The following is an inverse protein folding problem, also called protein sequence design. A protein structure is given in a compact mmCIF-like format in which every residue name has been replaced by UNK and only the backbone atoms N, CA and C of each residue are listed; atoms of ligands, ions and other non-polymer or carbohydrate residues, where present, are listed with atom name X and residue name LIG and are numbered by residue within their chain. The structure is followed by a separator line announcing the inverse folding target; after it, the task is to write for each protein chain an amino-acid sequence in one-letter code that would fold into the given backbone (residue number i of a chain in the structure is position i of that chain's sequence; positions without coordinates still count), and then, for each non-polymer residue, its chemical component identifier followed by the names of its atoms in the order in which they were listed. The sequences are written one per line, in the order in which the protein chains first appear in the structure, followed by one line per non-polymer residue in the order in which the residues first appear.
data_IF_460353472584
#
_entry.id   IF_460353472584
#
_cell.length_a   1.000
_cell.length_b   1.000
_cell.length_c   1.000
_cell.angle_alpha   90.00
_cell.angle_beta   90.00
_cell.angle_gamma   90.00
#
_symmetry.space_group_name_H-M   'P 1'
#
loop_
_entity.id
_entity.type
_entity.pdbx_description
1 polymer ?
#
# COMPACT_ATOMS: atom_id res chain seq x y z
N UNK A 1 -1.96 10.61 21.42
CA UNK A 1 -2.79 10.97 20.68
C UNK A 1 -3.80 10.00 19.96
N UNK A 2 -4.68 9.30 20.59
CA UNK A 2 -4.85 7.80 19.80
C UNK A 2 -4.85 7.70 18.21
N UNK A 3 -4.39 7.42 17.31
CA UNK A 3 -4.50 7.15 15.64
C UNK A 3 -5.57 5.80 15.72
N UNK A 4 -6.36 6.66 15.55
CA UNK A 4 -7.56 5.21 15.33
C UNK A 4 -8.02 5.49 13.91
N UNK A 5 -8.09 4.18 13.11
CA UNK A 5 -8.12 3.54 11.38
C UNK A 5 -9.04 3.59 11.24
N UNK A 6 -9.36 3.53 10.14
CA UNK A 6 -10.79 2.97 9.37
C UNK A 6 -10.68 1.74 9.16
N UNK A 7 -12.06 0.98 8.89
CA UNK A 7 -11.66 -0.34 8.46
C UNK A 7 -10.92 -0.49 7.09
N UNK A 8 -10.88 0.91 6.50
CA UNK A 8 -10.26 0.78 4.81
C UNK A 8 -8.98 1.01 4.96
N UNK A 9 -8.26 1.90 5.46
CA UNK A 9 -7.33 1.99 6.33
C UNK A 9 -6.35 1.40 6.47
N UNK A 10 -7.06 0.09 7.90
CA UNK A 10 -6.38 -0.76 8.16
C UNK A 10 -6.45 -2.26 7.54
N UNK A 11 -7.49 -2.16 6.12
CA UNK A 11 -7.22 -3.00 5.19
C UNK A 11 -6.25 -3.14 4.35
N UNK A 12 -5.42 -1.87 3.84
CA UNK A 12 -4.94 -0.87 3.50
C UNK A 12 -3.09 -1.57 4.23
N UNK A 13 -3.19 -1.43 5.45
CA UNK A 13 -2.35 -1.21 6.29
C UNK A 13 -1.48 -2.77 7.15
N UNK A 14 -2.33 -3.60 6.48
CA UNK A 14 -2.50 -5.02 7.25
C UNK A 14 -2.29 -5.53 5.57
N UNK A 15 -3.02 -5.65 4.84
CA UNK A 15 -3.27 -6.16 3.31
C UNK A 15 -3.92 -7.39 3.27
N UNK A 16 -4.94 -6.73 4.53
CA UNK A 16 -6.39 -7.87 3.78
C UNK A 16 -7.55 -6.98 3.11
N UNK A 17 -8.60 -7.55 2.67
CA UNK A 17 -9.42 -6.63 2.13
C UNK A 17 -10.48 -5.80 3.16
N UNK A 18 -10.90 -5.03 2.87
CA UNK A 18 -11.94 -4.30 3.65
C UNK A 18 -13.12 -5.16 4.17
N UNK A 19 -13.22 -6.13 3.10
CA UNK A 19 -14.61 -6.92 3.29
C UNK A 19 -13.75 -7.85 4.50
N UNK A 20 -12.97 -8.64 4.78
CA UNK A 20 -12.06 -8.93 5.58
C UNK A 20 -12.15 -8.57 7.10
N UNK A 21 -11.96 -7.36 6.84
CA UNK A 21 -11.45 -6.30 8.10
C UNK A 21 -13.00 -5.94 8.95
N UNK A 22 -13.75 -5.55 7.89
CA UNK A 22 -14.76 -5.81 7.88
C UNK A 22 -16.01 -6.75 8.84
N UNK A 23 -15.49 -8.14 8.26
CA UNK A 23 -16.37 -9.46 8.86
C UNK A 23 -15.34 -9.79 10.55
N UNK A 24 -13.97 -9.21 10.46
CA UNK A 24 -13.44 -9.26 11.76
C UNK A 24 -14.56 -8.45 13.04
N UNK A 25 -14.63 -7.08 12.54
CA UNK A 25 -15.46 -6.01 13.55
C UNK A 25 -17.01 -6.85 13.92
N UNK A 26 -17.66 -6.97 13.08
CA UNK A 26 -19.00 -7.51 12.93
C UNK A 26 -19.16 -9.00 13.84
N UNK A 27 -17.69 -9.91 13.83
CA UNK A 27 -17.51 -10.49 14.89
C UNK A 27 -17.64 -10.56 16.49
N UNK A 28 -16.85 -9.01 16.42
CA UNK A 28 -16.16 -8.98 17.92
C UNK A 28 -15.00 -8.59 18.26
N UNK A 29 -14.04 -9.06 16.98
CA UNK A 29 -12.88 -9.78 16.79
C UNK A 29 -11.54 -8.72 16.96
N UNK A 30 -12.11 -7.52 16.64
CA UNK A 30 -11.40 -6.37 16.52
C UNK A 30 -12.92 -5.13 16.73
N UNK A 31 -12.19 -3.87 17.55
CA UNK A 31 -13.00 -2.44 17.40
C UNK A 31 -14.04 -2.62 18.67
N UNK A 32 -14.55 -1.42 19.13
CA UNK A 32 -15.39 -1.59 20.49
C UNK A 32 -16.75 -1.74 19.50
N UNK A 33 -17.50 -2.35 20.32
CA UNK A 33 -18.97 -3.14 20.60
C UNK A 33 -19.57 -1.92 20.29
N UNK A 34 -20.59 -1.32 19.42
CA UNK A 34 -21.37 -0.48 19.63
C UNK A 34 -20.62 1.07 18.57
N UNK A 35 -19.36 1.26 18.48
CA UNK A 35 -19.00 2.24 17.72
C UNK A 35 -19.34 2.24 15.81
N UNK A 36 -20.00 3.33 15.72
CA UNK A 36 -20.03 3.34 13.95
C UNK A 36 -19.85 4.71 13.65
N UNK A 37 -18.86 4.97 12.73
CA UNK A 37 -18.00 4.46 12.18
C UNK A 37 -16.59 3.23 13.20
N UNK A 38 -16.73 1.70 13.07
CA UNK A 38 -16.07 1.29 14.17
C UNK A 38 -14.41 1.36 13.78
N UNK A 39 -13.85 2.49 14.93
CA UNK A 39 -12.19 2.90 14.75
C UNK A 39 -11.61 2.17 15.63
N UNK A 40 -10.69 1.57 14.42
CA UNK A 40 -9.70 0.41 15.02
C UNK A 40 -8.43 1.29 15.73
N UNK A 41 -8.25 0.58 16.95
CA UNK A 41 -6.82 1.44 17.69
C UNK A 41 -5.33 0.90 16.83
N UNK A 42 -4.53 0.65 17.51
CA UNK A 42 -3.45 -0.11 16.94
C UNK A 42 -2.82 -1.58 17.46
N UNK A 43 -4.17 -1.89 18.67
CA UNK A 43 -4.27 -2.82 19.01
C UNK A 43 -4.92 -3.85 18.36
N UNK A 44 -6.32 -3.43 17.25
CA UNK A 44 -6.75 -4.52 16.60
C UNK A 44 -6.01 -4.52 14.92
N UNK A 45 -5.18 -3.80 14.84
CA UNK A 45 -4.22 -3.71 13.75
C UNK A 45 -3.32 -4.88 14.21
N UNK A 46 -2.72 -5.25 15.24
CA UNK A 46 -1.96 -6.66 15.76
C UNK A 46 -3.18 -7.95 15.65
N UNK A 47 -4.11 -7.58 16.15
CA UNK A 47 -4.86 -9.16 15.74
C UNK A 47 -5.21 -9.51 14.36
N UNK A 48 -5.13 -8.31 13.40
CA UNK A 48 -5.30 -8.21 12.14
C UNK A 48 -4.20 -8.82 11.59
N UNK A 49 -3.07 -8.55 11.75
CA UNK A 49 -1.73 -8.96 11.72
C UNK A 49 -1.90 -10.06 12.04
N UNK A 50 -2.05 -11.03 13.23
CA UNK A 50 -2.27 -12.53 13.04
C UNK A 50 -3.11 -13.03 12.47
N UNK A 51 -4.28 -12.52 11.90
CA UNK A 51 -5.14 -13.35 10.82
C UNK A 51 -4.24 -13.46 9.71
N UNK A 52 -4.50 -12.30 9.39
CA UNK A 52 -3.08 -12.29 7.76
C UNK A 52 -2.00 -13.31 7.68
N UNK A 53 -1.21 -13.46 8.82
CA UNK A 53 0.15 -14.58 9.15
C UNK A 53 -0.33 -15.88 8.27
N UNK A 54 -1.98 -16.15 9.11
CA UNK A 54 -2.26 -17.43 9.44
C UNK A 54 -3.09 -17.57 8.05
N UNK A 55 -4.00 -16.95 7.55
CA UNK A 55 -4.00 -16.82 5.95
C UNK A 55 -2.82 -16.60 4.68
N UNK A 56 -2.20 -16.08 5.27
CA UNK A 56 -0.76 -16.19 3.93
C UNK A 56 0.29 -18.14 4.14
N UNK A 57 -0.01 -18.33 5.29
CA UNK A 57 0.01 -19.95 5.74
C UNK A 57 -0.41 -20.84 4.99
N UNK A 58 -1.61 -20.37 4.07
CA UNK A 58 -2.72 -21.25 3.38
C UNK A 58 -3.68 -21.16 4.30
N UNK A 59 -4.34 -21.24 5.36
CA UNK A 59 -5.80 -21.25 6.21
C UNK A 59 -6.51 -20.69 5.48
N UNK A 60 -7.64 -20.97 5.29
CA UNK A 60 -9.14 -20.20 5.09
C UNK A 60 -9.47 -19.27 6.31
N UNK A 61 -9.33 -18.07 5.50
CA UNK A 61 -10.33 -16.96 6.13
C UNK A 61 -10.99 -17.21 7.27
N UNK A 62 -12.06 -17.82 6.30
CA UNK A 62 -13.56 -18.15 7.47
C UNK A 62 -13.29 -18.96 8.39
N UNK A 63 -12.08 -19.58 8.54
CA UNK A 63 -11.61 -20.64 9.57
C UNK A 63 -10.84 -19.85 10.89
N UNK A 64 -9.89 -19.15 10.17
CA UNK A 64 -8.77 -18.11 10.67
C UNK A 64 -10.11 -17.62 12.16
N UNK A 65 -10.73 -16.46 11.37
CA UNK A 65 -11.53 -16.02 11.90
C UNK A 65 -12.77 -16.55 12.61
N UNK A 66 -13.23 -17.60 12.94
CA UNK A 66 -14.15 -18.72 13.45
C UNK A 66 -13.30 -19.03 15.18
N UNK A 67 -11.55 -19.41 14.87
CA UNK A 67 -11.16 -20.12 15.78
C UNK A 67 -10.58 -18.81 16.77
N UNK A 68 -9.84 -17.70 15.72
CA UNK A 68 -10.06 -16.29 17.00
C UNK A 68 -10.92 -15.91 17.82
N UNK A 69 -12.43 -15.51 17.34
CA UNK A 69 -13.66 -15.46 17.29
C UNK A 69 -14.16 -16.80 18.87
N UNK A 70 -13.54 -17.70 18.69
CA UNK A 70 -13.87 -18.91 20.03
C UNK A 70 -12.60 -18.48 21.29
N UNK A 71 -11.02 -18.26 20.51
CA UNK A 71 -10.32 -17.48 21.50
C UNK A 71 -10.93 -16.47 22.95
N UNK A 72 -11.54 -15.63 21.54
CA UNK A 72 -11.92 -14.08 22.28
C UNK A 72 -12.89 -14.28 23.20
N UNK A 73 -13.92 -15.50 23.69
CA UNK A 73 -15.04 -15.98 24.29
C UNK A 73 -13.96 -16.71 25.21
N UNK A 74 -12.96 -17.08 25.08
CA UNK A 74 -12.26 -17.67 26.22
C UNK A 74 -11.57 -16.55 27.44
N UNK A 75 -10.97 -15.55 26.85
CA UNK A 75 -10.89 -14.49 27.82
C UNK A 75 -11.62 -13.79 29.01
N UNK A 76 -11.09 -13.61 30.01
CA UNK A 76 -11.60 -12.68 30.66
C UNK A 76 -12.15 -11.43 30.33
N UNK A 77 -13.38 -11.31 31.06
CA UNK A 77 -14.45 -10.14 30.60
C UNK A 77 -13.63 -8.71 30.15
N UNK A 78 -13.68 -8.01 29.45
CA UNK A 78 -12.85 -6.86 28.99
C UNK A 78 -11.32 -6.73 28.35
N UNK A 79 -10.91 -8.25 28.23
CA UNK A 79 -9.87 -8.61 27.87
C UNK A 79 -10.52 -8.84 26.03
N UNK A 80 -9.76 -8.07 24.93
CA UNK A 80 -10.23 -8.63 23.56
C UNK A 80 -8.33 -9.58 23.20
N UNK A 81 -8.41 -9.85 22.28
CA UNK A 81 -7.73 -10.87 21.62
C UNK A 81 -6.79 -9.79 21.23
N UNK A 82 -6.88 -8.38 20.89
CA UNK A 82 -6.28 -7.87 20.52
C UNK A 82 -5.05 -7.51 21.76
N UNK A 83 -5.13 -7.96 23.33
CA UNK A 83 -4.46 -7.99 24.45
C UNK A 83 -3.86 -9.09 24.34
N UNK A 84 -3.63 -10.13 23.18
CA UNK A 84 -2.77 -10.95 23.44
C UNK A 84 -1.88 -10.66 22.71
N UNK A 85 -0.75 -10.80 22.79
CA UNK A 85 0.75 -10.87 22.12
C UNK A 85 0.66 -12.40 21.37
N UNK A 86 -0.08 -12.63 20.53
CA UNK A 86 -0.36 -13.79 19.87
C UNK A 86 1.36 -13.73 18.62
N UNK A 87 1.63 -14.83 18.87
CA UNK A 87 2.96 -15.17 17.76
C UNK A 87 3.28 -16.13 17.23
N UNK A 88 3.71 -16.32 15.63
CA UNK A 88 3.60 -17.34 15.14
C UNK A 88 5.11 -18.47 15.05
N UNK A 89 5.22 -19.71 16.24
CA UNK A 89 6.23 -20.33 16.09
C UNK A 89 5.98 -21.66 15.43
N UNK A 90 7.11 -22.17 14.49
CA UNK A 90 7.10 -23.68 14.45
C UNK A 90 5.48 -24.31 13.72
N UNK A 91 4.60 -23.15 13.38
CA UNK A 91 3.23 -22.92 12.81
C UNK A 91 2.32 -23.14 13.67
N UNK A 92 2.74 -22.96 15.21
CA UNK A 92 1.73 -22.65 16.13
C UNK A 92 1.50 -21.38 16.59
N UNK A 93 0.06 -20.76 17.04
CA UNK A 93 -0.20 -19.99 17.70
C UNK A 93 0.33 -19.57 19.21
N UNK A 94 0.91 -18.58 19.30
CA UNK A 94 1.21 -18.62 20.84
C UNK A 94 1.23 -17.16 21.66
N UNK A 95 0.58 -17.32 22.93
CA UNK A 95 -0.11 -16.30 23.72
C UNK A 95 0.97 -15.72 24.78
N UNK A 96 1.67 -14.58 24.40
CA UNK A 96 2.30 -14.11 25.05
C UNK A 96 1.93 -12.90 26.47
N UNK A 97 2.38 -12.81 27.72
CA UNK A 97 2.09 -12.28 28.68
C UNK A 97 2.38 -12.74 30.28
N UNK A 98 2.97 -11.83 31.27
CA UNK A 98 3.18 -12.55 32.48
C UNK A 98 1.44 -12.78 33.41
N UNK A 99 1.58 -13.88 34.25
CA UNK A 99 0.41 -14.41 35.03
C UNK A 99 -0.95 -14.57 34.14
N UNK A 100 -0.66 -15.96 32.89
CA UNK A 100 -1.84 -16.59 33.28
C UNK A 100 -1.13 -17.39 31.93
N UNK A 101 -0.26 -18.65 32.32
CA UNK A 101 0.16 -19.37 31.36
C UNK A 101 -1.14 -20.13 30.78
N UNK A 102 -2.24 -19.84 30.09
CA UNK A 102 -3.41 -20.26 28.85
C UNK A 102 -2.12 -20.91 28.57
N UNK A 103 -2.62 -22.72 28.60
CA UNK A 103 -1.47 -22.90 27.83
C UNK A 103 -1.09 -22.87 26.08
N UNK A 104 -0.04 -23.60 25.99
CA UNK A 104 0.20 -24.15 24.43
C UNK A 104 -1.58 -24.27 23.73
N UNK A 105 -1.75 -23.36 23.33
CA UNK A 105 -3.43 -23.51 22.62
C UNK A 105 -2.77 -24.02 21.55
N UNK A 106 -2.79 -25.53 21.38
CA UNK A 106 -2.81 -26.39 19.83
C UNK A 106 -4.22 -26.11 19.43
N UNK A 107 -4.55 -24.74 18.31
CA UNK A 107 -4.89 -24.78 17.62
C UNK A 107 -5.48 -26.16 16.65
N UNK A 108 -6.24 -26.64 16.67
CA UNK A 108 -6.39 -27.92 15.71
C UNK A 108 -6.10 -28.00 14.18
N UNK A 109 -5.63 -26.37 13.99
CA UNK A 109 -5.57 -25.42 12.61
C UNK A 109 -4.28 -26.42 11.65
N UNK A 110 -3.71 -26.85 12.49
CA UNK A 110 -2.30 -27.48 11.95
C UNK A 110 -2.22 -29.02 11.47
N UNK A 111 -3.29 -29.60 12.20
CA UNK A 111 -3.19 -31.32 11.61
C UNK A 111 -3.86 -31.22 10.39
N UNK A 112 -4.52 -30.39 9.73
CA UNK A 112 -4.89 -29.97 8.41
C UNK A 112 -3.84 -29.75 7.57
N UNK A 113 -3.12 -28.86 8.00
CA UNK A 113 -1.88 -28.32 6.86
C UNK A 113 -0.95 -29.49 6.98
N UNK A 114 -1.01 -30.51 7.93
CA UNK A 114 -0.12 -31.67 7.65
C UNK A 114 -1.05 -32.81 6.92
N UNK A 115 -1.98 -32.58 6.61
CA UNK A 115 -2.74 -33.87 6.14
C UNK A 115 -3.15 -33.03 4.59
N UNK A 116 -3.23 -32.48 4.82
CA UNK A 116 -3.55 -31.60 2.74
C UNK A 116 -1.80 -31.72 2.33
N UNK A 117 -1.12 -31.48 3.04
CA UNK A 117 -0.01 -32.45 2.22
C UNK A 117 -0.12 -33.89 2.15
N UNK A 118 -0.46 -34.97 3.35
CA UNK A 118 -0.62 -36.33 2.63
C UNK A 118 -1.24 -36.84 1.85
N UNK A 119 -2.39 -35.99 1.29
CA UNK A 119 -3.36 -36.68 0.45
C UNK A 119 -3.22 -36.95 -0.73
N UNK A 120 -2.16 -36.53 -1.63
CA UNK A 120 -1.65 -36.24 -2.83
C UNK A 120 -0.78 -37.58 -3.36
N UNK A 121 -1.45 -38.73 -2.77
CA UNK A 121 -0.81 -39.66 -3.10
C UNK A 121 -0.64 -40.25 -4.82
N UNK A 122 0.76 -40.39 -5.24
CA UNK A 122 0.67 -40.80 -6.69
C UNK A 122 0.09 -42.03 -6.48
N UNK A 123 -1.41 -42.84 -7.73
CA UNK A 123 -1.22 -43.47 -8.10
C UNK A 123 -0.06 -44.16 -9.34
N UNK A 124 0.53 -45.46 -9.07
CA UNK A 124 1.21 -46.66 -9.59
C UNK A 124 2.74 -46.76 -9.23
N UNK A 125 2.82 -48.01 -9.02
CA UNK A 125 3.81 -48.56 -8.67
C UNK A 125 5.62 -47.95 -8.85
N UNK A 126 6.19 -47.19 -8.13
CA UNK A 126 7.53 -46.43 -7.96
C UNK A 126 8.55 -47.38 -8.80
N UNK A 127 9.42 -47.50 -9.20
CA UNK A 127 10.65 -48.20 -9.28
C UNK A 127 11.74 -47.30 -8.70
N UNK A 128 12.84 -47.57 -8.08
CA UNK A 128 13.67 -46.11 -7.58
C UNK A 128 14.66 -46.19 -8.23
N UNK A 129 14.92 -44.84 -9.20
CA UNK A 129 15.83 -44.33 -9.63
C UNK A 129 16.76 -43.68 -8.83
N UNK A 130 18.24 -44.05 -9.22
CA UNK A 130 19.44 -43.75 -8.54
C UNK A 130 19.33 -42.02 -8.20
N UNK A 131 19.41 -41.90 -6.66
CA UNK A 131 19.61 -40.40 -6.25
C UNK A 131 20.77 -39.50 -7.01
N UNK A 132 20.43 -38.43 -7.30
CA UNK A 132 21.61 -37.53 -8.15
C UNK A 132 21.25 -37.11 -6.91
N UNK A 133 22.64 -36.47 -5.88
CA UNK A 133 22.91 -35.64 -4.62
C UNK A 133 22.51 -33.88 -4.99
N UNK A 134 21.09 -33.71 -4.62
CA UNK A 134 21.06 -32.48 -4.89
C UNK A 134 22.01 -31.36 -3.72
N UNK A 135 22.46 -30.67 -4.16
CA UNK A 135 23.44 -29.76 -3.04
C UNK A 135 22.24 -28.89 -2.52
N UNK A 136 21.55 -28.72 -1.14
CA UNK A 136 21.03 -27.52 -0.94
C UNK A 136 21.13 -26.03 -1.30
N UNK A 137 20.52 -25.96 -2.57
CA UNK A 137 20.81 -24.01 -2.50
C UNK A 137 20.47 -23.28 -1.32
N UNK A 138 21.07 -22.15 -1.58
CA UNK A 138 21.19 -21.16 0.10
C UNK A 138 20.02 -20.77 0.15
N UNK A 139 19.57 -20.77 1.03
CA UNK A 139 18.50 -20.16 1.79
C UNK A 139 17.63 -18.85 1.15
N UNK A 140 16.45 -19.07 0.68
CA UNK A 140 15.95 -17.79 -0.29
C UNK A 140 16.41 -16.89 0.98
N UNK A 141 17.27 -15.47 -0.07
CA UNK A 141 17.36 -13.94 0.42
C UNK A 141 15.53 -13.49 0.99
N UNK A 142 15.84 -12.49 2.40
CA UNK A 142 14.67 -11.65 2.09
C UNK A 142 13.93 -10.96 1.16
N UNK A 143 12.80 -11.33 0.85
CA UNK A 143 12.35 -10.41 -0.57
C UNK A 143 11.60 -8.93 -0.06
N UNK A 144 12.81 -8.19 -0.72
CA UNK A 144 12.18 -6.63 -0.33
C UNK A 144 10.94 -6.30 -0.80
N UNK A 145 10.12 -5.68 -0.02
CA UNK A 145 8.62 -5.61 -0.27
C UNK A 145 8.42 -4.25 -0.95
N UNK A 146 7.64 -4.20 -1.72
CA UNK A 146 7.20 -2.70 -2.45
C UNK A 146 6.89 -1.48 -1.95
N UNK A 147 6.69 -1.80 -0.80
CA UNK A 147 7.24 -0.96 0.64
C UNK A 147 8.01 -0.06 0.88
N UNK A 148 8.70 -1.40 1.10
CA UNK A 148 10.52 -1.08 1.33
C UNK A 148 11.07 -0.49 -0.02
N UNK A 149 11.37 -1.04 -1.16
CA UNK A 149 11.84 -0.39 -2.02
C UNK A 149 11.26 1.43 -2.29
N UNK A 150 10.02 1.14 -2.21
CA UNK A 150 9.09 3.32 -2.25
C UNK A 150 9.82 3.54 -0.96
N UNK A 151 10.09 2.88 -0.14
CA UNK A 151 10.50 3.95 1.22
C UNK A 151 12.55 4.65 1.01
N UNK A 152 12.89 2.96 0.42
CA UNK A 152 14.19 3.20 0.23
C UNK A 152 14.38 4.23 -1.22
N UNK A 153 13.48 4.35 -2.28
CA UNK A 153 13.76 5.40 -3.49
C UNK A 153 13.67 6.73 -3.18
N UNK A 154 12.67 7.25 -1.91
CA UNK A 154 12.58 8.27 -1.29
C UNK A 154 13.62 8.84 -0.39
N UNK A 155 14.29 8.07 -0.18
CA UNK A 155 15.76 8.12 0.59
C UNK A 155 16.61 8.53 -0.08
N UNK A 156 16.24 8.02 -1.44
CA UNK A 156 17.68 8.34 -2.01
C UNK A 156 17.53 9.67 -3.25
N UNK A 157 16.35 10.44 -2.95
CA UNK A 157 15.67 11.10 -4.15
C UNK A 157 16.84 12.27 -4.70
N UNK A 158 17.47 12.62 -3.41
CA UNK A 158 18.76 14.21 -3.04
C UNK A 158 19.77 13.83 -3.64
N UNK A 159 20.34 12.14 -2.88
CA UNK A 159 21.54 11.88 -2.75
C UNK A 159 21.75 10.84 -3.84
N UNK A 160 21.05 9.93 -4.56
CA UNK A 160 21.24 8.94 -5.32
C UNK A 160 20.61 8.54 -6.49
N UNK A 161 19.97 9.97 -7.63
CA UNK A 161 18.98 9.96 -8.10
C UNK A 161 18.61 8.45 -8.69
N UNK A 162 19.83 8.27 -9.23
CA UNK A 162 19.89 6.73 -10.15
C UNK A 162 19.83 5.21 -9.53
N UNK A 163 19.91 5.45 -8.20
CA UNK A 163 19.28 4.20 -7.78
C UNK A 163 17.93 4.68 -6.61
N UNK A 164 17.44 5.82 -6.66
CA UNK A 164 16.00 6.20 -6.47
C UNK A 164 15.11 5.58 -7.63
N UNK A 165 15.69 5.82 -8.81
CA UNK A 165 14.76 5.48 -10.26
C UNK A 165 14.95 3.91 -10.29
N UNK A 166 15.99 3.17 -9.81
CA UNK A 166 16.12 1.91 -10.14
C UNK A 166 14.97 1.18 -8.63
N UNK A 167 14.97 1.95 -7.26
CA UNK A 167 13.91 1.08 -6.47
C UNK A 167 13.04 1.79 -6.57
N UNK A 168 12.86 2.76 -7.36
CA UNK A 168 10.93 3.09 -7.74
C UNK A 168 10.55 1.96 -8.68
N UNK A 169 11.38 1.80 -9.58
CA UNK A 169 10.89 0.39 -10.84
C UNK A 169 10.84 -0.61 -9.93
N UNK A 170 11.49 -1.25 -9.15
CA UNK A 170 11.64 -2.26 -8.42
C UNK A 170 10.39 -2.63 -7.59
N UNK A 171 9.61 -1.08 -7.09
CA UNK A 171 8.56 -0.74 -6.28
C UNK A 171 7.24 -1.24 -7.17
N UNK A 172 7.56 -0.52 -8.16
CA UNK A 172 6.09 -0.67 -9.57
C UNK A 172 6.05 -1.97 -10.08
N UNK A 173 7.21 -2.64 -10.22
CA UNK A 173 7.50 -3.85 -10.70
C UNK A 173 6.20 -5.19 -9.43
N UNK A 174 6.31 -4.51 -8.61
CA UNK A 174 5.64 -5.43 -7.20
C UNK A 174 4.30 -4.94 -6.54
N UNK A 175 4.38 -3.32 -6.99
CA UNK A 175 2.98 -2.93 -6.88
C UNK A 175 2.93 -1.71 -7.83
N UNK A 176 2.38 -2.14 -9.06
CA UNK A 176 1.77 -1.10 -9.96
C UNK A 176 0.83 -0.10 -9.78
N UNK A 177 -0.10 -0.72 -8.97
CA UNK A 177 -1.14 0.49 -8.58
C UNK A 177 -0.59 1.87 -7.38
N UNK A 178 0.42 1.64 -7.03
CA UNK A 178 1.35 3.00 -6.49
C UNK A 178 1.44 4.24 -7.33
N UNK A 179 0.52 5.14 -7.37
CA UNK A 179 0.41 6.42 -7.94
C UNK A 179 1.45 8.13 -7.23
N UNK A 180 2.02 7.79 -6.14
CA UNK A 180 2.84 8.35 -5.75
C UNK A 180 4.66 7.81 -6.48
N UNK A 181 4.45 6.50 -6.15
CA UNK A 181 5.78 6.15 -7.05
C UNK A 181 5.67 6.30 -8.68
N UNK A 182 4.86 6.49 -9.37
CA UNK A 182 4.54 6.48 -10.92
C UNK A 182 5.21 8.44 -10.76
N UNK A 183 4.31 9.23 -9.71
CA UNK A 183 4.92 10.53 -9.65
C UNK A 183 6.12 10.94 -9.43
N UNK A 184 6.69 10.36 -8.80
CA UNK A 184 8.35 10.48 -8.34
C UNK A 184 9.34 10.06 -9.01
N UNK A 185 8.70 9.08 -9.78
CA UNK A 185 9.68 8.29 -10.99
C UNK A 185 9.85 9.23 -12.19
N UNK A 186 8.06 9.48 -12.39
CA UNK A 186 8.32 10.97 -13.52
C UNK A 186 8.78 12.05 -13.29
N UNK A 187 9.13 12.95 -12.26
CA UNK A 187 9.46 13.53 -11.76
C UNK A 187 11.43 13.93 -12.08
N UNK A 188 11.69 12.42 -11.32
CA UNK A 188 12.90 12.38 -11.85
C UNK A 188 13.30 12.09 -13.05
N UNK A 189 12.47 11.36 -13.90
CA UNK A 189 12.52 11.36 -15.47
C UNK A 189 13.00 12.52 -16.22
N UNK A 190 11.88 13.91 -15.65
CA UNK A 190 12.47 15.52 -15.97
C UNK A 190 13.31 15.73 -15.48
N UNK A 191 13.80 15.44 -14.45
CA UNK A 191 14.97 15.84 -14.03
C UNK A 191 15.97 15.51 -14.56
N UNK A 192 16.13 14.46 -15.25
CA UNK A 192 17.12 14.08 -16.41
C UNK A 192 16.86 14.00 -17.49
N UNK A 193 16.18 15.00 -18.23
CA UNK A 193 15.90 15.11 -19.02
C UNK A 193 15.71 14.48 -19.88
N UNK A 194 14.81 13.15 -19.22
CA UNK A 194 14.31 12.42 -20.37
C UNK A 194 12.35 12.23 -20.57
N UNK A 195 11.96 13.54 -21.35
CA UNK A 195 10.52 14.03 -21.08
C UNK A 195 9.76 13.14 -20.84
N UNK A 196 9.65 12.08 -22.24
CA UNK A 196 9.05 10.60 -22.54
C UNK A 196 9.07 9.84 -21.19
N UNK A 197 9.73 9.56 -20.74
CA UNK A 197 9.93 8.80 -19.65
C UNK A 197 9.07 9.53 -18.49
N UNK A 198 9.07 10.89 -18.28
CA UNK A 198 7.98 11.37 -17.21
C UNK A 198 6.92 11.12 -17.75
N UNK A 199 6.26 11.87 -19.37
CA UNK A 199 5.09 11.59 -19.34
C UNK A 199 4.33 10.21 -19.44
N UNK A 200 5.08 9.40 -19.53
CA UNK A 200 4.58 7.62 -19.38
C UNK A 200 4.17 7.58 -17.98
N UNK A 201 5.16 8.11 -16.96
CA UNK A 201 5.12 7.95 -15.57
C UNK A 201 3.88 8.47 -15.30
N UNK A 202 3.77 9.83 -15.64
CA UNK A 202 2.36 10.71 -14.61
C UNK A 202 1.06 10.09 -15.47
N UNK A 203 0.93 9.55 -16.63
CA UNK A 203 -0.06 9.24 -17.64
C UNK A 203 -0.50 7.47 -16.68
N UNK A 204 0.66 6.54 -16.19
CA UNK A 204 0.15 6.01 -15.44
C UNK A 204 -0.06 6.22 -13.81
N UNK A 205 0.71 7.18 -13.35
CA UNK A 205 -0.26 7.51 -12.28
C UNK A 205 -1.54 8.41 -12.34
N UNK A 206 -2.23 8.65 -13.64
CA UNK A 206 -3.41 9.02 -13.90
C UNK A 206 -4.24 7.49 -13.87
N UNK A 207 -4.23 6.78 -14.85
CA UNK A 207 -4.42 5.70 -14.82
C UNK A 207 -4.93 5.01 -13.38
N UNK A 208 -4.11 5.07 -12.13
CA UNK A 208 -4.14 4.21 -11.25
C UNK A 208 -5.19 5.76 -10.42
N UNK A 209 -4.82 6.86 -10.13
CA UNK A 209 -6.10 8.27 -9.90
C UNK A 209 -5.96 9.27 -10.75
N UNK A 210 -7.19 8.89 -11.73
CA UNK A 210 -7.20 10.26 -12.73
C UNK A 210 -7.92 11.36 -11.70
N UNK A 211 -8.07 11.73 -10.49
CA UNK A 211 -7.86 12.99 -9.92
C UNK A 211 -7.32 12.89 -9.28
N UNK A 212 -5.69 12.73 -9.20
CA UNK A 212 -4.40 13.64 -8.68
C UNK A 212 -3.98 14.46 -10.00
N UNK A 213 -4.31 15.52 -9.27
CA UNK A 213 -3.87 17.03 -9.71
C UNK A 213 -2.34 17.63 -9.75
N UNK A 214 -1.94 16.73 -9.03
CA UNK A 214 -0.46 16.91 -8.94
C UNK A 214 0.19 15.90 -10.36
N UNK A 215 -0.15 14.86 -10.73
CA UNK A 215 0.13 13.84 -11.78
C UNK A 215 -0.09 14.81 -12.98
N UNK A 216 -1.47 15.41 -12.87
CA UNK A 216 -1.80 16.38 -13.97
C UNK A 216 -1.27 17.39 -14.52
N UNK A 217 -0.64 18.20 -13.08
CA UNK A 217 0.11 19.77 -13.38
C UNK A 217 1.74 19.20 -13.77
N UNK A 218 1.76 18.13 -13.33
CA UNK A 218 3.53 17.57 -13.52
C UNK A 218 3.13 16.88 -15.31
N UNK A 219 2.42 16.15 -15.75
CA UNK A 219 2.14 16.48 -17.20
C UNK A 219 1.86 17.62 -18.21
N UNK A 220 1.23 18.23 -17.53
CA UNK A 220 1.35 19.90 -18.38
C UNK A 220 2.81 20.24 -17.69
N UNK A 221 3.34 20.73 -17.30
CA UNK A 221 4.85 20.84 -17.26
C UNK A 221 5.60 20.43 -18.41
N UNK A 222 5.77 19.02 -18.57
CA UNK A 222 6.58 17.92 -19.47
C UNK A 222 5.37 18.54 -20.93
N UNK A 223 4.40 18.84 -21.29
CA UNK A 223 3.73 19.20 -22.54
C UNK A 223 4.29 20.62 -22.76
N UNK A 224 4.59 21.63 -21.70
CA UNK A 224 4.63 23.21 -21.92
C UNK A 224 6.39 22.89 -22.18
N UNK A 225 7.08 22.35 -21.80
CA UNK A 225 8.74 22.21 -22.32
C UNK A 225 8.51 21.36 -23.71
N UNK A 226 7.69 20.58 -24.16
CA UNK A 226 7.73 20.47 -25.21
C UNK A 226 7.03 20.99 -26.65
N UNK A 227 6.91 22.17 -25.49
CA UNK A 227 5.93 23.24 -27.04
C UNK A 227 4.47 22.68 -27.05
N UNK A 228 4.01 21.90 -26.51
CA UNK A 228 2.28 21.43 -26.57
C UNK A 228 1.32 22.78 -26.02
N UNK A 229 1.40 23.81 -26.17
CA UNK A 229 0.84 24.42 -25.63
C UNK A 229 -0.40 24.61 -25.24
N UNK A 230 -1.47 24.23 -25.93
CA UNK A 230 -2.72 23.34 -26.25
C UNK A 230 -3.24 22.30 -25.00
N UNK A 231 -2.48 21.83 -25.19
CA UNK A 231 -2.29 20.30 -23.68
C UNK A 231 -1.78 20.60 -22.28
N UNK A 232 -0.89 21.21 -22.40
CA UNK A 232 -0.28 22.10 -21.30
C UNK A 232 -1.64 22.94 -20.24
N UNK A 233 -1.95 23.98 -21.44
CA UNK A 233 -3.39 24.72 -20.98
C UNK A 233 -4.73 23.57 -20.59
N UNK A 234 -4.82 22.61 -20.90
CA UNK A 234 -5.74 22.11 -20.44
C UNK A 234 -5.41 21.04 -19.30
N UNK A 235 -4.40 20.47 -19.66
CA UNK A 235 -3.93 19.81 -18.08
C UNK A 235 -4.08 20.94 -17.11
N UNK A 236 -3.26 21.66 -16.72
CA UNK A 236 -3.07 23.01 -16.14
C UNK A 236 -4.67 23.29 -15.45
N UNK A 237 -5.91 23.34 -16.34
CA UNK A 237 -7.04 23.89 -16.22
C UNK A 237 -7.83 22.67 -15.32
N UNK A 238 -7.47 21.20 -15.90
CA UNK A 238 -7.95 20.22 -15.24
C UNK A 238 -7.21 20.22 -13.85
N UNK A 239 -5.90 20.61 -13.50
CA UNK A 239 -5.29 20.36 -12.49
C UNK A 239 -6.07 21.23 -11.38
N UNK A 240 -6.07 22.13 -12.06
CA UNK A 240 -7.23 23.19 -10.81
C UNK A 240 -8.58 23.35 -10.66
N UNK A 241 -9.36 22.59 -11.58
CA UNK A 241 -10.37 21.81 -11.10
C UNK A 241 -10.83 21.16 -10.17
N UNK A 242 -9.37 20.08 -9.74
CA UNK A 242 -9.46 19.23 -8.15
C UNK A 242 -8.76 19.86 -7.45
N UNK A 243 -7.66 21.22 -7.46
CA UNK A 243 -6.74 21.52 -6.82
C UNK A 243 -7.39 23.17 -6.95
N UNK A 244 -7.88 23.92 -6.80
CA UNK A 244 -7.83 25.27 -6.78
C UNK A 244 -6.51 26.29 -6.47
N UNK A 245 -5.82 25.63 -5.31
CA UNK A 245 -4.71 25.97 -4.33
C UNK A 245 -3.34 25.98 -4.85
N UNK A 246 -3.71 25.47 -5.93
CA UNK A 246 -2.15 24.77 -7.14
C UNK A 246 -1.98 26.08 -7.86
N UNK A 247 -1.01 26.93 -6.25
CA UNK A 247 -0.94 28.22 -7.38
C UNK A 247 0.55 28.16 -8.47
N UNK A 248 1.22 27.06 -8.68
CA UNK A 248 2.25 26.95 -9.52
C UNK A 248 1.62 26.56 -10.59
N UNK A 249 0.35 26.11 -11.03
CA UNK A 249 -0.32 25.91 -12.10
C UNK A 249 -1.07 27.51 -12.71
N UNK A 250 -1.43 28.31 -11.53
CA UNK A 250 -1.72 29.74 -11.77
C UNK A 250 -0.47 30.37 -12.48
N UNK A 251 0.48 30.06 -11.52
CA UNK A 251 1.55 30.47 -12.62
C UNK A 251 2.05 30.15 -14.07
N UNK A 252 2.20 28.56 -14.23
CA UNK A 252 2.34 28.74 -15.63
C UNK A 252 0.89 28.98 -16.42
N UNK A 253 0.03 29.04 -16.21
CA UNK A 253 -1.44 29.59 -17.36
C UNK A 253 -1.07 30.89 -17.43
N UNK A 254 -0.71 31.71 -16.38
CA UNK A 254 -0.43 33.03 -16.94
C UNK A 254 0.68 33.49 -17.80
N UNK A 255 1.55 32.89 -17.78
CA UNK A 255 2.86 32.80 -18.54
C UNK A 255 2.12 32.35 -20.04
N UNK A 256 1.82 30.82 -20.01
CA UNK A 256 1.05 30.59 -21.33
C UNK A 256 -0.16 31.40 -22.03
N UNK A 257 -0.61 31.86 -21.24
CA UNK A 257 -1.65 32.95 -21.99
C UNK A 257 -1.16 34.45 -22.23
N UNK A 258 -0.18 34.58 -21.59
CA UNK A 258 0.95 36.33 -21.89
C UNK A 258 1.66 35.77 -23.12
N UNK A 259 2.02 34.49 -23.65
CA UNK A 259 2.78 34.36 -24.84
C UNK A 259 2.07 34.12 -25.91
N UNK A 260 0.48 33.95 -25.46
CA UNK A 260 -0.28 33.57 -26.68
C UNK A 260 -1.33 34.95 -26.85
N UNK A 261 -1.06 36.34 -26.07
CA UNK A 261 -1.71 37.22 -26.08
C UNK A 261 -2.78 37.32 -25.57
N UNK A 262 -3.38 36.55 -24.99
CA UNK A 262 -4.84 36.44 -23.98
C UNK A 262 -4.78 36.66 -22.79
N UNK A 263 -4.16 38.41 -22.86
CA UNK A 263 -3.57 39.26 -21.32
C UNK A 263 -4.76 39.47 -20.10
N UNK A 264 -6.09 39.32 -20.70
CA UNK A 264 -7.33 39.05 -19.67
C UNK A 264 -7.02 37.71 -18.85
N UNK A 265 -6.63 36.23 -19.34
CA UNK A 265 -6.28 35.10 -18.83
C UNK A 265 -5.20 35.36 -17.89
N UNK A 266 -4.31 35.94 -18.68
CA UNK A 266 -2.81 35.84 -18.17
C UNK A 266 -3.01 37.11 -16.66
N UNK A 267 -4.06 37.78 -16.33
CA UNK A 267 -3.81 38.98 -15.50
C UNK A 267 -4.72 38.28 -14.56
N UNK A 268 -5.91 37.37 -15.00
CA UNK A 268 -6.14 36.35 -13.75
C UNK A 268 -5.94 35.23 -13.27
N UNK A 269 -4.80 34.84 -13.84
CA UNK A 269 -4.20 33.38 -13.16
C UNK A 269 -2.74 34.19 -12.32
N UNK A 270 -2.26 35.07 -12.15
CA UNK A 270 -1.93 36.40 -12.46
C UNK A 270 -1.80 36.64 -10.77
N UNK A 271 -2.93 37.01 -10.72
CA UNK A 271 -3.79 37.40 -9.45
C UNK A 271 -4.11 36.39 -8.75
N UNK A 272 -4.63 35.30 -9.34
CA UNK A 272 -4.70 34.24 -8.20
C UNK A 272 -3.43 33.74 -7.41
N UNK A 273 -2.42 33.21 -8.58
CA UNK A 273 -1.01 33.00 -7.86
C UNK A 273 -0.51 33.74 -7.11
N UNK A 274 -0.61 35.36 -6.86
CA UNK A 274 -0.37 36.10 -6.24
C UNK A 274 -1.18 35.95 -5.09
N UNK A 275 -2.72 35.90 -4.78
CA UNK A 275 -3.10 35.42 -3.74
C UNK A 275 -2.93 34.55 -2.78
N UNK A 276 -2.68 33.07 -3.26
CA UNK A 276 -2.26 32.20 -2.61
C UNK A 276 -1.19 32.13 -2.07
N UNK A 277 0.13 32.89 -2.39
CA UNK A 277 1.53 32.99 -2.12
C UNK A 277 1.71 34.33 -1.42
N UNK A 278 0.86 35.32 -1.20
CA UNK A 278 0.94 36.39 0.09
C UNK A 278 -0.06 35.45 1.27
N UNK A 279 1.05 35.64 2.27
CA UNK A 279 0.14 35.17 3.25
C UNK A 279 -0.03 36.35 4.25
#
# INVERSE_FOLDING_TARGET
MWSSYSARHAAQLIGLTESAVRSCIRDGLIGAPGEVPARLSFRDLAALRTAKALMDAGLPFSRVRKELAALARTLPEGRGIAELALEVRGGRVHVRGQVVTVGQLELPLLEELAAAEREAEPRGDVRALPRAVISEGPAAAPVVTADEWLARALALEDSEPAAAVEAYQRSLRLRPDCSEAWINLGRLHAESSNPEGARQCFRSALEVDPTDSTALYNLGVVAQDAGEEADAISLYRRALELDPALAEAHYNLATLYDQSGDARQAIRHINEYRKLTRG
#
